data_IF_840784527601
#
_entry.id   IF_840784527601
#
_cell.length_a   1.000
_cell.length_b   1.000
_cell.length_c   1.000
_cell.angle_alpha   90.00
_cell.angle_beta   90.00
_cell.angle_gamma   90.00
#
_symmetry.space_group_name_H-M   'P 1'
#
loop_
_entity.id
_entity.type
_entity.pdbx_description
1 polymer ?
#
# COMPACT_ATOMS: atom_id res chain seq x y z
N UNK A 1 30.57 8.03 -15.22
CA UNK A 1 29.77 7.10 -15.13
C UNK A 1 28.81 7.14 -16.14
N UNK A 2 28.26 5.64 -16.50
CA UNK A 2 27.06 5.62 -17.58
C UNK A 2 26.32 4.42 -17.20
N UNK A 3 24.67 4.88 -17.37
CA UNK A 3 23.98 3.42 -16.80
C UNK A 3 24.23 2.49 -18.18
N UNK A 4 23.97 1.62 -18.17
CA UNK A 4 24.11 0.63 -18.69
C UNK A 4 22.39 0.02 -19.21
N UNK A 5 21.37 0.95 -18.84
CA UNK A 5 20.48 0.48 -19.30
C UNK A 5 19.73 -0.77 -18.94
N UNK A 6 20.26 -1.29 -18.26
CA UNK A 6 19.51 -2.99 -17.59
C UNK A 6 19.89 -2.84 -16.30
N UNK A 7 18.32 -3.67 -15.85
CA UNK A 7 18.13 -4.35 -14.16
C UNK A 7 18.93 -5.55 -13.93
N UNK A 8 19.12 -5.14 -12.84
CA UNK A 8 19.97 -6.51 -11.66
C UNK A 8 19.33 -6.76 -10.78
N UNK A 9 18.79 -8.14 -10.79
CA UNK A 9 17.56 -8.38 -10.05
C UNK A 9 16.53 -8.63 -10.21
N UNK A 10 15.28 -8.88 -9.41
CA UNK A 10 14.28 -9.09 -9.45
C UNK A 10 13.45 -7.52 -9.97
N UNK A 11 12.22 -7.69 -10.89
CA UNK A 11 11.46 -6.41 -11.21
C UNK A 11 10.43 -6.87 -9.95
N UNK A 12 10.85 -5.05 -9.85
CA UNK A 12 9.29 -4.88 -8.22
C UNK A 12 7.71 -4.70 -9.59
N UNK A 13 7.03 -5.70 -9.39
CA UNK A 13 5.99 -5.41 -10.05
C UNK A 13 4.96 -5.65 -8.99
N UNK A 14 3.39 -5.64 -10.04
CA UNK A 14 2.29 -5.34 -8.96
C UNK A 14 2.42 -6.71 -8.00
N UNK A 15 2.77 -7.67 -8.91
CA UNK A 15 2.63 -9.09 -7.67
C UNK A 15 3.69 -9.05 -6.71
N UNK A 16 5.25 -8.76 -7.32
CA UNK A 16 5.93 -8.59 -6.02
C UNK A 16 5.46 -7.74 -5.02
N UNK A 17 4.99 -6.64 -5.16
CA UNK A 17 4.31 -5.39 -4.29
C UNK A 17 3.61 -6.47 -3.44
N UNK A 18 2.40 -7.13 -3.37
CA UNK A 18 1.96 -7.91 -3.05
C UNK A 18 2.35 -9.36 -2.01
N UNK A 19 3.09 -9.78 -2.68
CA UNK A 19 4.47 -10.83 -2.39
C UNK A 19 4.79 -10.50 -1.05
N UNK A 20 5.41 -9.26 -0.83
CA UNK A 20 6.20 -8.41 -0.36
C UNK A 20 5.68 -7.99 1.42
N UNK A 21 4.39 -7.76 0.90
CA UNK A 21 3.39 -7.53 1.82
C UNK A 21 3.34 -8.99 2.86
N UNK A 22 2.82 -9.96 2.14
CA UNK A 22 2.23 -10.65 2.91
C UNK A 22 3.90 -11.23 3.61
N UNK A 23 4.99 -11.50 2.43
CA UNK A 23 6.21 -12.50 3.31
C UNK A 23 6.59 -11.32 4.80
N UNK A 24 6.51 -10.16 4.27
CA UNK A 24 7.08 -8.98 5.90
C UNK A 24 6.13 -9.09 6.94
N UNK A 25 4.60 -9.20 6.63
CA UNK A 25 3.82 -9.74 7.97
C UNK A 25 4.21 -10.96 8.62
N UNK A 26 4.11 -12.27 7.61
CA UNK A 26 4.66 -13.52 8.33
C UNK A 26 6.16 -13.51 8.98
N UNK A 27 7.24 -12.61 8.48
CA UNK A 27 8.18 -12.52 8.55
C UNK A 27 7.83 -11.83 10.22
N UNK A 28 7.63 -10.89 10.33
CA UNK A 28 7.16 -9.80 11.92
C UNK A 28 6.24 -10.75 12.89
N UNK A 29 5.56 -11.75 12.19
CA UNK A 29 4.32 -12.21 12.97
C UNK A 29 2.88 -11.46 13.20
N UNK A 30 3.07 -10.64 12.25
CA UNK A 30 1.82 -9.91 12.06
C UNK A 30 0.69 -10.52 11.39
N UNK A 31 -0.59 -10.35 12.26
CA UNK A 31 -1.97 -10.92 11.46
C UNK A 31 -1.95 -9.85 10.20
N UNK A 32 -2.37 -10.55 9.21
CA UNK A 32 -2.65 -9.48 7.66
C UNK A 32 -3.67 -8.62 8.20
N UNK A 33 -4.80 -8.81 8.82
CA UNK A 33 -5.55 -7.63 8.99
C UNK A 33 -5.00 -6.39 10.20
N UNK A 34 -4.09 -6.40 10.64
CA UNK A 34 -3.35 -5.65 11.44
C UNK A 34 -1.83 -4.62 10.47
N UNK A 35 -2.17 -5.34 8.88
CA UNK A 35 -1.27 -4.69 7.95
C UNK A 35 -2.05 -3.12 7.75
N UNK A 36 -1.20 -2.28 6.79
CA UNK A 36 -1.57 -1.25 6.37
C UNK A 36 -0.78 -1.08 4.74
N UNK A 37 -1.46 -0.71 3.67
CA UNK A 37 -0.66 -0.78 2.30
C UNK A 37 -1.27 0.76 1.70
N UNK A 38 -0.38 1.41 1.53
CA UNK A 38 -0.62 3.04 1.33
C UNK A 38 0.01 3.54 -0.47
N UNK A 39 -0.84 3.23 -1.47
CA UNK A 39 -0.17 3.59 -3.07
C UNK A 39 -1.23 4.67 -3.63
N UNK A 40 -0.88 5.12 -4.80
CA UNK A 40 -1.02 5.85 -5.82
C UNK A 40 -1.49 5.18 -7.12
N UNK A 41 -0.80 4.13 -7.61
CA UNK A 41 -0.81 3.65 -8.74
C UNK A 41 -1.35 2.53 -9.07
N UNK A 42 -1.44 1.96 -10.23
CA UNK A 42 -2.53 1.00 -10.35
C UNK A 42 -1.55 -0.69 -10.08
N UNK A 43 -0.62 -0.05 -10.56
CA UNK A 43 0.58 -1.45 -9.72
C UNK A 43 0.40 -1.62 -8.72
N UNK A 44 0.00 -0.51 -7.24
CA UNK A 44 -0.22 -1.02 -5.81
C UNK A 44 -1.60 -1.79 -5.54
N UNK A 45 -2.68 -1.46 -6.82
CA UNK A 45 -3.46 -2.31 -6.27
C UNK A 45 -3.71 -3.94 -5.92
N UNK A 46 -2.85 -4.84 -6.47
CA UNK A 46 -2.52 -6.14 -5.89
C UNK A 46 -2.24 -5.81 -3.96
N UNK A 47 -1.26 -4.94 -3.89
CA UNK A 47 -0.97 -4.76 -2.16
C UNK A 47 -1.93 -4.02 -1.47
N UNK A 48 -2.47 -2.88 -1.99
CA UNK A 48 -3.57 -2.25 -1.30
C UNK A 48 -4.68 -3.60 -1.11
N UNK A 49 -5.05 -4.13 -1.87
CA UNK A 49 -6.15 -5.24 -1.59
C UNK A 49 -5.74 -6.31 -0.78
N UNK A 50 -4.65 -6.53 -0.85
CA UNK A 50 -3.87 -7.79 0.19
C UNK A 50 -3.76 -7.43 1.90
N UNK A 51 -3.60 -6.12 1.75
CA UNK A 51 -3.40 -5.03 3.44
C UNK A 51 -4.57 -5.55 3.64
N UNK A 52 -4.72 -5.74 5.47
CA UNK A 52 -5.89 -5.47 6.32
C UNK A 52 -6.65 -3.82 5.99
N UNK A 53 -5.54 -3.05 5.62
CA UNK A 53 -6.18 -1.70 5.19
C UNK A 53 -5.28 -1.35 4.00
N UNK A 54 -6.11 -1.06 3.10
CA UNK A 54 -5.26 -0.38 2.16
C UNK A 54 -5.77 0.89 1.58
N UNK A 55 -4.96 1.79 1.19
CA UNK A 55 -5.38 3.53 1.35
C UNK A 55 -4.65 3.59 -0.02
N UNK A 56 -5.74 4.39 -0.88
CA UNK A 56 -5.15 5.25 -2.10
C UNK A 56 -4.82 6.55 -1.89
N UNK A 57 -3.84 6.85 -1.74
CA UNK A 57 -2.57 8.23 -1.53
C UNK A 57 -2.89 8.91 -2.77
N UNK A 58 -3.29 10.13 -2.91
CA UNK A 58 -3.35 11.03 -4.39
C UNK A 58 -3.43 10.26 -5.66
N UNK A 59 -4.20 9.12 -5.75
CA UNK A 59 -4.45 8.03 -6.61
C UNK A 59 -4.96 8.64 -7.52
N UNK A 60 -4.81 7.82 -8.73
CA UNK A 60 -5.43 8.17 -10.21
C UNK A 60 -7.35 7.54 -9.64
N UNK A 61 -8.35 8.24 -10.76
CA UNK A 61 -9.59 7.77 -10.82
C UNK A 61 -9.46 6.60 -10.93
N UNK A 62 -9.24 6.08 -11.59
CA UNK A 62 -9.13 3.95 -11.73
C UNK A 62 -8.74 3.37 -10.59
N UNK A 63 -7.77 3.96 -10.06
CA UNK A 63 -7.24 3.34 -8.64
C UNK A 63 -8.25 4.03 -7.64
N UNK A 64 -8.62 5.01 -7.44
CA UNK A 64 -9.46 5.24 -6.29
C UNK A 64 -11.03 4.69 -6.45
N UNK A 65 -11.42 4.15 -7.55
CA UNK A 65 -12.88 3.81 -8.07
C UNK A 65 -12.71 2.34 -7.18
N UNK A 66 -11.13 1.62 -7.25
CA UNK A 66 -10.81 0.23 -6.80
C UNK A 66 -10.17 0.18 -5.65
N UNK A 67 -10.38 1.17 -4.68
CA UNK A 67 -9.81 1.03 -3.34
C UNK A 67 -11.47 1.49 -1.82
N UNK A 68 -11.10 1.05 -1.18
CA UNK A 68 -12.25 1.52 0.04
C UNK A 68 -12.12 3.18 0.01
N UNK A 69 -10.57 3.04 0.63
CA UNK A 69 -10.01 4.00 1.30
C UNK A 69 -9.47 4.82 0.73
N UNK A 70 -9.43 6.48 0.54
CA UNK A 70 -9.03 7.36 -0.40
C UNK A 70 -8.54 8.62 0.47
N UNK A 71 -7.23 9.38 0.28
CA UNK A 71 -7.09 10.34 0.38
C UNK A 71 -6.43 11.14 -0.64
N UNK A 72 -7.52 11.99 -1.07
CA UNK A 72 -7.27 13.15 -1.89
C UNK A 72 -6.58 14.16 -2.35
N UNK A 73 -6.60 14.74 -0.75
CA UNK A 73 -6.20 16.67 -0.61
C UNK A 73 -5.36 16.71 0.66
N UNK A 74 -5.62 15.85 1.38
CA UNK A 74 -4.72 15.54 2.42
C UNK A 74 -3.08 14.51 2.47
N UNK A 75 -2.17 15.42 3.48
CA UNK A 75 -0.75 15.15 2.95
C UNK A 75 -1.00 13.37 3.73
N UNK A 76 0.38 12.78 3.95
CA UNK A 76 0.31 11.91 4.33
C UNK A 76 -0.07 11.83 6.06
N UNK A 77 0.03 12.39 6.57
CA UNK A 77 -0.55 12.94 8.13
C UNK A 77 -1.95 12.48 7.93
N UNK A 78 -2.58 12.45 6.72
CA UNK A 78 -4.27 11.59 6.64
C UNK A 78 -4.39 10.46 6.79
N UNK A 79 -3.08 10.02 6.78
CA UNK A 79 -3.04 8.19 7.28
C UNK A 79 -3.05 8.59 8.60
N UNK A 80 -2.30 9.24 9.06
CA UNK A 80 -2.43 8.84 10.49
C UNK A 80 -4.13 9.00 11.14
N UNK A 81 -4.60 10.34 10.55
CA UNK A 81 -6.05 10.56 11.05
C UNK A 81 -7.25 9.65 10.94
N UNK A 82 -6.79 8.81 9.73
CA UNK A 82 -7.68 7.42 9.59
C UNK A 82 -7.32 6.29 10.84
N UNK A 83 -5.88 5.86 10.71
CA UNK A 83 -5.79 5.24 11.70
C UNK A 83 -5.79 5.20 13.15
N UNK A 84 -5.88 6.89 13.82
CA UNK A 84 -6.27 7.20 15.49
C UNK A 84 -7.61 7.29 15.43
N UNK A 85 -8.33 7.26 14.11
CA UNK A 85 -10.11 7.19 14.60
C UNK A 85 -10.59 5.65 15.12
N UNK A 86 -9.60 4.70 14.66
CA UNK A 86 -10.18 2.98 15.43
C UNK A 86 -9.27 3.24 16.77
N UNK A 87 -8.84 4.45 17.26
CA UNK A 87 -8.26 4.11 18.44
C UNK A 87 -8.98 4.75 19.49
N UNK A 88 -9.96 5.24 19.46
CA UNK A 88 -11.18 5.88 20.29
C UNK A 88 -12.53 5.35 20.44
N UNK A 89 -12.59 3.89 20.27
CA UNK A 89 -13.44 2.66 20.50
C UNK A 89 -12.66 2.04 22.23
N UNK A 90 -13.84 2.68 22.75
CA UNK A 90 -13.63 2.18 24.41
C UNK A 90 -14.72 0.81 24.93
#
# INVERSE_FOLDING_TARGET
GKFTGHVIGDIVDAEYKANTLLRLAQEHDIPLAQTVAIGDGANDLPMIKAAGLGIAFHAKPKVNEKTEITIRHADLMGVFCILSGSMNQK
#
